data_IF_568389026522
#
_entry.id   IF_568389026522
#
_cell.length_a   1.000
_cell.length_b   1.000
_cell.length_c   1.000
_cell.angle_alpha   90.00
_cell.angle_beta   90.00
_cell.angle_gamma   90.00
#
_symmetry.space_group_name_H-M   'P 1'
#
loop_
_entity.id
_entity.type
_entity.pdbx_description
1 polymer ?
#
# COMPACT_ATOMS: atom_id res chain seq x y z
N UNK A 1 20.50 -56.44 45.58
CA UNK A 1 21.69 -57.05 44.80
C UNK A 1 22.17 -55.95 43.98
N UNK A 2 22.33 -54.96 44.04
CA UNK A 2 23.77 -53.73 43.81
C UNK A 2 22.93 -52.64 42.76
N UNK A 3 23.03 -51.63 43.21
CA UNK A 3 24.23 -50.79 43.67
C UNK A 3 25.05 -49.94 42.46
N UNK A 4 24.66 -48.95 42.68
CA UNK A 4 25.93 -47.95 41.73
C UNK A 4 25.16 -46.17 41.96
N UNK A 5 25.29 -45.97 43.00
CA UNK A 5 25.42 -44.55 42.69
C UNK A 5 26.92 -44.04 42.21
N UNK A 6 26.63 -42.55 42.08
CA UNK A 6 27.91 -41.93 41.36
C UNK A 6 28.09 -41.29 40.17
N UNK A 7 27.40 -40.09 40.29
CA UNK A 7 28.74 -39.22 40.03
C UNK A 7 27.95 -37.65 39.37
N UNK A 8 28.02 -36.74 40.26
CA UNK A 8 27.70 -35.56 40.46
C UNK A 8 29.00 -35.03 39.90
N UNK A 9 29.31 -34.17 39.19
CA UNK A 9 30.56 -33.25 38.70
C UNK A 9 30.79 -31.86 39.50
N UNK A 10 31.43 -31.61 40.63
CA UNK A 10 31.56 -30.16 41.51
C UNK A 10 32.51 -29.51 40.55
N UNK A 11 32.12 -28.73 39.89
CA UNK A 11 32.96 -27.67 39.28
C UNK A 11 32.41 -26.34 39.45
N UNK A 12 32.72 -25.95 41.00
CA UNK A 12 31.96 -24.34 40.70
C UNK A 12 33.27 -23.56 40.54
N UNK A 13 33.40 -23.37 39.34
CA UNK A 13 34.35 -22.04 38.91
C UNK A 13 33.97 -20.91 39.59
N UNK A 14 35.32 -20.39 40.57
CA UNK A 14 35.08 -19.64 40.97
C UNK A 14 35.76 -18.62 40.29
N UNK A 15 34.63 -17.81 39.87
CA UNK A 15 34.61 -16.29 39.25
C UNK A 15 36.29 -15.13 39.73
N UNK A 16 37.14 -15.22 39.02
CA UNK A 16 38.51 -13.92 39.32
C UNK A 16 37.40 -12.77 40.01
N UNK A 17 38.18 -12.45 40.87
CA UNK A 17 37.82 -10.75 41.21
C UNK A 17 38.18 -10.21 40.53
N UNK A 18 38.34 -9.60 39.89
CA UNK A 18 38.53 -8.86 38.82
C UNK A 18 37.58 -7.85 38.27
N UNK A 19 36.13 -8.56 38.96
CA UNK A 19 35.27 -7.43 38.11
C UNK A 19 34.63 -6.29 38.80
N UNK A 20 35.20 -6.06 39.74
CA UNK A 20 34.84 -5.20 41.08
C UNK A 20 35.48 -3.64 40.76
N UNK A 21 36.34 -3.91 40.06
CA UNK A 21 36.85 -2.58 39.67
C UNK A 21 35.42 -1.52 38.83
N UNK A 22 35.33 -0.12 40.14
CA UNK A 22 35.15 0.58 40.12
C UNK A 22 35.15 1.32 38.75
N UNK A 23 34.79 1.87 37.97
CA UNK A 23 35.29 3.13 36.95
C UNK A 23 35.52 4.01 37.84
N UNK A 24 37.03 4.63 38.02
CA UNK A 24 36.93 6.00 38.48
C UNK A 24 36.80 7.01 37.45
N UNK A 25 35.61 7.96 37.90
CA UNK A 25 36.18 9.54 37.22
C UNK A 25 34.68 9.66 36.39
N UNK A 26 33.98 8.86 36.62
CA UNK A 26 32.30 9.35 36.16
C UNK A 26 31.93 11.08 36.55
N UNK A 27 32.45 11.96 36.50
CA UNK A 27 32.29 13.05 36.78
C UNK A 27 30.89 13.93 36.19
N UNK A 28 29.98 13.63 37.13
CA UNK A 28 29.36 14.30 36.82
C UNK A 28 29.44 15.60 36.56
N UNK A 29 28.71 16.09 35.37
CA UNK A 29 29.13 17.65 35.35
C UNK A 29 27.70 17.94 35.88
N UNK A 30 28.10 19.03 36.70
CA UNK A 30 26.48 19.95 37.21
C UNK A 30 25.67 19.93 35.93
N UNK A 31 24.55 19.41 36.11
CA UNK A 31 23.65 19.78 35.08
C UNK A 31 22.98 21.35 35.56
N UNK A 32 23.35 22.76 34.60
CA UNK A 32 23.37 23.59 34.56
C UNK A 32 21.31 23.47 34.45
N UNK A 33 20.72 24.22 35.73
CA UNK A 33 19.39 23.99 34.94
C UNK A 33 19.46 25.37 34.82
N UNK A 34 19.43 25.86 33.33
CA UNK A 34 19.03 27.03 33.02
C UNK A 34 17.57 26.74 32.64
N UNK A 35 16.83 27.84 33.68
CA UNK A 35 15.34 27.61 32.98
C UNK A 35 15.50 28.36 31.67
N UNK A 36 15.44 28.47 30.15
CA UNK A 36 15.46 28.95 29.13
C UNK A 36 14.06 28.66 28.99
N UNK A 37 13.35 29.02 28.99
CA UNK A 37 11.69 29.29 28.56
C UNK A 37 12.05 30.29 27.46
N UNK A 38 12.72 29.67 26.39
CA UNK A 38 12.67 30.26 25.45
C UNK A 38 11.11 29.97 24.69
N UNK A 39 10.54 30.89 24.32
CA UNK A 39 9.14 30.46 23.93
C UNK A 39 8.85 29.86 22.20
N UNK A 40 8.28 28.67 22.79
CA UNK A 40 8.10 27.81 21.73
C UNK A 40 7.81 28.87 20.51
N UNK A 41 8.35 28.51 19.27
CA UNK A 41 7.64 29.46 17.87
C UNK A 41 6.52 28.40 18.12
N UNK A 42 5.52 29.70 18.34
CA UNK A 42 4.23 29.43 17.82
C UNK A 42 3.40 28.62 16.90
N UNK A 43 3.20 27.73 17.00
CA UNK A 43 2.75 26.42 16.15
C UNK A 43 2.19 27.09 15.20
N UNK A 44 2.65 27.21 14.06
CA UNK A 44 1.82 28.30 12.42
C UNK A 44 0.13 27.79 13.21
N UNK A 45 -0.86 28.78 13.05
CA UNK A 45 -2.00 28.54 12.94
C UNK A 45 -2.48 27.57 12.27
N UNK A 46 -3.76 27.10 12.52
CA UNK A 46 -4.93 25.82 11.62
C UNK A 46 -5.01 26.55 10.77
N UNK A 47 -4.78 25.87 9.22
CA UNK A 47 -4.77 26.56 7.91
C UNK A 47 -6.81 26.54 8.34
N UNK A 48 -7.16 28.16 8.19
CA UNK A 48 -8.84 28.60 8.14
C UNK A 48 -9.52 27.85 8.08
N UNK A 49 -10.45 27.06 8.52
CA UNK A 49 -11.28 26.18 7.57
C UNK A 49 -12.50 26.89 6.82
N UNK A 50 -11.85 26.59 5.20
CA UNK A 50 -12.64 27.07 3.85
C UNK A 50 -11.49 27.76 3.12
N UNK A 51 -10.44 27.93 2.99
CA UNK A 51 -9.66 27.68 2.01
C UNK A 51 -9.34 26.46 1.25
N UNK A 52 -10.39 26.49 -0.13
CA UNK A 52 -10.31 25.66 -1.15
C UNK A 52 -8.57 25.60 -1.07
N UNK A 53 -8.03 24.12 -1.06
CA UNK A 53 -7.08 23.60 -1.52
C UNK A 53 -6.86 24.05 -2.95
N UNK A 54 -5.68 25.41 -3.15
CA UNK A 54 -5.23 26.38 -3.96
C UNK A 54 -5.46 25.67 -5.58
N UNK A 55 -6.14 26.05 -6.14
CA UNK A 55 -6.93 25.83 -7.55
C UNK A 55 -5.84 25.52 -8.42
N UNK A 56 -5.22 23.95 -7.96
CA UNK A 56 -4.04 23.50 -9.40
C UNK A 56 -4.96 23.83 -10.62
N UNK A 57 -3.83 24.34 -11.46
CA UNK A 57 -4.60 25.12 -12.67
C UNK A 57 -5.51 24.08 -13.28
N UNK A 58 -6.52 24.21 -13.67
CA UNK A 58 -7.28 23.22 -14.45
C UNK A 58 -6.58 22.57 -15.08
N UNK A 59 -6.12 21.64 -15.50
CA UNK A 59 -5.16 20.43 -16.07
C UNK A 59 -6.32 20.35 -17.00
N UNK A 60 -5.67 20.74 -18.20
CA UNK A 60 -6.87 19.84 -19.66
C UNK A 60 -7.38 18.54 -19.25
N UNK A 61 -8.32 18.29 -19.54
CA UNK A 61 -8.55 16.45 -20.04
C UNK A 61 -8.05 15.53 -20.70
N UNK A 62 -7.69 16.12 -21.83
CA UNK A 62 -6.39 15.44 -22.54
C UNK A 62 -4.77 15.02 -22.03
N UNK A 63 -4.51 16.14 -20.95
CA UNK A 63 -3.54 15.26 -19.84
C UNK A 63 -3.86 14.95 -18.61
N UNK A 64 -5.36 14.97 -18.24
CA UNK A 64 -5.30 13.51 -17.01
C UNK A 64 -5.33 12.17 -18.68
N UNK A 65 -6.10 12.15 -19.12
CA UNK A 65 -6.21 10.98 -20.79
C UNK A 65 -4.88 10.34 -20.79
N UNK A 66 -3.75 11.34 -21.62
CA UNK A 66 -3.01 11.15 -20.77
C UNK A 66 -1.86 10.45 -20.29
N UNK A 67 -1.92 10.55 -18.66
CA UNK A 67 -1.39 10.02 -17.61
C UNK A 67 -1.85 8.93 -17.59
N UNK A 68 -3.42 8.74 -17.21
CA UNK A 68 -4.26 7.80 -17.13
C UNK A 68 -4.22 6.78 -18.41
N UNK A 69 -3.75 6.86 -19.58
CA UNK A 69 -3.79 6.10 -20.41
C UNK A 69 -2.16 5.41 -20.04
N UNK A 70 -1.20 5.51 -19.81
CA UNK A 70 0.40 5.58 -19.63
C UNK A 70 0.15 4.11 -18.42
N UNK A 71 -0.78 4.48 -17.63
CA UNK A 71 -0.99 4.40 -16.00
C UNK A 71 -1.16 2.96 -16.96
N UNK A 72 -2.76 2.69 -17.25
CA UNK A 72 -3.07 1.49 -17.70
C UNK A 72 -2.62 0.51 -18.62
N UNK A 73 -1.35 1.12 -19.32
CA UNK A 73 -0.61 0.22 -20.03
C UNK A 73 0.86 -0.57 -19.27
N UNK A 74 1.17 0.50 -17.83
CA UNK A 74 2.09 0.24 -17.24
C UNK A 74 2.00 -0.49 -16.10
N UNK A 75 0.87 -0.40 -15.33
CA UNK A 75 0.69 -0.40 -14.01
C UNK A 75 -0.19 -1.96 -13.82
N UNK A 76 0.82 -2.86 -13.21
CA UNK A 76 0.90 -4.25 -12.70
C UNK A 76 0.32 -4.28 -11.39
N UNK A 77 0.35 -5.47 -10.61
CA UNK A 77 -0.01 -5.99 -9.70
C UNK A 77 -0.86 -5.75 -8.99
N UNK A 78 -1.95 -5.92 -9.22
CA UNK A 78 -3.31 -5.59 -8.79
C UNK A 78 -4.04 -3.99 -8.20
N UNK A 79 -4.77 -3.75 -7.08
CA UNK A 79 -5.29 -2.43 -6.83
C UNK A 79 -4.05 -1.85 -5.37
N UNK A 80 -3.76 -2.22 -4.96
CA UNK A 80 -2.48 -1.74 -4.16
C UNK A 80 -1.67 -1.43 -4.79
N UNK A 81 -0.60 -2.24 -5.39
CA UNK A 81 0.09 -1.30 -6.69
C UNK A 81 -0.05 -0.47 -7.79
N UNK A 82 -1.68 -0.39 -8.01
CA UNK A 82 -1.91 0.96 -8.55
C UNK A 82 -2.49 1.97 -8.03
N UNK A 83 -2.68 1.99 -6.53
CA UNK A 83 -2.26 2.96 -5.45
C UNK A 83 -0.99 3.61 -5.34
N UNK A 84 0.12 2.69 -5.13
CA UNK A 84 1.54 3.19 -5.43
C UNK A 84 1.64 4.42 -6.54
N UNK A 85 1.70 3.31 -7.59
CA UNK A 85 1.58 4.10 -9.51
C UNK A 85 0.74 5.63 -9.27
N UNK A 86 -0.25 5.43 -8.55
CA UNK A 86 -0.91 6.98 -8.74
C UNK A 86 -0.39 7.61 -8.04
N UNK A 87 0.01 7.45 -6.59
CA UNK A 87 0.84 8.04 -5.37
C UNK A 87 2.33 8.74 -6.46
N UNK A 88 2.65 7.84 -7.05
CA UNK A 88 4.08 7.84 -7.42
C UNK A 88 4.31 9.20 -8.88
N UNK A 89 2.97 9.17 -9.54
CA UNK A 89 2.82 9.86 -10.80
C UNK A 89 1.98 11.27 -10.38
N UNK A 90 1.08 11.17 -9.68
CA UNK A 90 0.57 12.28 -9.32
C UNK A 90 0.79 13.02 -8.21
N UNK A 91 1.91 12.77 -7.27
CA UNK A 91 1.82 13.05 -5.87
C UNK A 91 3.36 13.87 -6.46
N UNK A 92 4.56 12.54 -6.75
CA UNK A 92 5.84 12.72 -6.58
C UNK A 92 6.39 13.24 -8.22
N UNK A 93 5.98 12.94 -8.65
CA UNK A 93 5.79 13.19 -10.63
C UNK A 93 5.17 14.71 -10.70
N UNK A 94 4.02 14.88 -10.84
CA UNK A 94 3.28 15.96 -11.44
C UNK A 94 2.81 16.60 -10.07
N UNK A 95 2.61 16.54 -9.03
CA UNK A 95 2.12 17.28 -8.01
C UNK A 95 1.17 18.30 -8.11
N UNK A 96 -0.04 17.24 -8.40
CA UNK A 96 -1.29 17.43 -8.65
C UNK A 96 -2.26 17.77 -7.21
N UNK A 97 -1.56 17.34 -5.90
CA UNK A 97 -1.71 16.79 -4.55
C UNK A 97 -0.46 16.87 -3.56
N UNK A 98 -0.24 16.93 -2.31
CA UNK A 98 0.26 16.47 -1.88
C UNK A 98 -0.08 15.10 -1.31
N UNK A 99 1.01 14.77 -0.18
CA UNK A 99 1.36 13.67 0.21
C UNK A 99 -0.20 13.26 1.14
N UNK A 100 -0.71 14.40 1.52
CA UNK A 100 -1.40 14.93 3.07
C UNK A 100 -2.68 14.03 1.89
N UNK A 101 -3.51 15.28 1.35
CA UNK A 101 -4.82 14.93 -0.04
C UNK A 101 -4.52 13.60 -0.26
N UNK A 102 -3.42 13.34 -0.76
CA UNK A 102 -3.86 11.84 -1.52
C UNK A 102 -3.88 10.55 -0.28
N UNK A 103 -3.68 10.42 0.57
CA UNK A 103 -3.74 9.90 1.78
C UNK A 103 -5.01 9.96 2.38
N UNK A 104 -5.64 11.13 2.31
CA UNK A 104 -7.06 11.21 2.78
C UNK A 104 -7.82 11.13 1.54
N UNK A 105 -7.65 11.52 0.19
CA UNK A 105 -8.32 10.87 -0.97
C UNK A 105 -8.50 9.12 -0.94
N UNK A 106 -7.70 8.51 -0.70
CA UNK A 106 -7.51 7.03 -0.16
C UNK A 106 -8.12 6.81 0.48
N UNK A 107 -8.18 6.85 1.44
CA UNK A 107 -8.97 6.49 2.56
C UNK A 107 -10.30 6.44 2.68
N UNK A 108 -10.65 8.01 1.97
CA UNK A 108 -12.55 8.58 1.91
C UNK A 108 -12.72 7.01 0.83
N UNK A 109 -11.76 6.67 -0.64
CA UNK A 109 -12.40 5.65 -1.30
C UNK A 109 -12.50 4.35 -1.06
N UNK A 110 -11.43 3.96 0.41
CA UNK A 110 -11.59 2.80 1.19
C UNK A 110 -13.15 2.29 1.83
N UNK A 111 -12.95 3.36 1.96
CA UNK A 111 -14.53 4.01 3.01
C UNK A 111 -16.10 2.96 2.00
N UNK A 112 -15.65 3.95 0.81
CA UNK A 112 -17.02 3.40 -0.09
C UNK A 112 -17.13 2.32 -0.90
N UNK A 113 -18.38 1.49 -0.81
CA UNK A 113 -18.02 0.66 -1.54
C UNK A 113 -17.63 0.19 -2.97
N UNK A 114 -16.59 -0.69 -3.57
CA UNK A 114 -16.21 -0.58 -4.75
C UNK A 114 -14.87 -1.11 -4.89
N UNK A 115 -14.05 -0.59 -6.49
CA UNK A 115 -12.73 -1.41 -6.26
C UNK A 115 -11.80 0.24 -5.96
N UNK A 116 -11.31 0.25 -4.47
CA UNK A 116 -10.52 1.76 -4.02
C UNK A 116 -9.67 2.29 -5.16
N UNK A 117 -8.95 1.99 -6.31
CA UNK A 117 -8.28 1.84 -7.46
C UNK A 117 -8.72 2.67 -8.35
N UNK A 118 -9.97 2.35 -8.52
CA UNK A 118 -10.95 3.48 -10.04
C UNK A 118 -11.65 4.31 -9.15
N UNK A 119 -11.87 4.08 -8.08
CA UNK A 119 -12.37 5.20 -6.95
C UNK A 119 -11.28 6.67 -7.32
N UNK A 120 -10.26 5.80 -6.21
CA UNK A 120 -8.98 6.84 -6.76
C UNK A 120 -8.52 7.69 -7.44
N UNK A 121 -8.78 6.68 -8.80
CA UNK A 121 -8.51 7.37 -10.24
C UNK A 121 -9.41 8.35 -10.66
N UNK A 122 -10.85 8.14 -10.60
CA UNK A 122 -11.71 9.06 -11.19
C UNK A 122 -11.67 10.05 -10.30
N UNK A 123 -11.65 10.10 -9.09
CA UNK A 123 -11.64 11.26 -7.96
C UNK A 123 -10.63 12.04 -8.12
N UNK A 124 -9.33 11.87 -8.47
CA UNK A 124 -7.55 12.67 -9.05
C UNK A 124 -8.41 13.02 -10.69
N UNK A 125 -9.22 12.72 -11.27
CA UNK A 125 -9.42 12.52 -12.32
C UNK A 125 -10.95 13.97 -12.23
N UNK A 126 -11.80 14.19 -11.49
CA UNK A 126 -12.68 14.72 -11.20
C UNK A 126 -11.92 15.63 -10.69
N UNK A 127 -10.54 16.03 -9.53
CA UNK A 127 -9.94 17.24 -8.97
C UNK A 127 -9.20 17.88 -9.86
N UNK A 128 -8.73 17.17 -10.67
CA UNK A 128 -7.92 18.19 -11.68
C UNK A 128 -8.93 18.46 -13.06
N UNK A 129 -9.94 18.08 -13.46
CA UNK A 129 -10.88 18.54 -15.08
C UNK A 129 -11.86 18.25 -14.64
N UNK A 130 -12.44 18.43 -13.46
CA UNK A 130 -13.86 17.81 -13.43
C UNK A 130 -14.66 16.93 -14.25
N UNK A 131 -15.88 16.74 -14.16
CA UNK A 131 -16.88 15.40 -14.60
C UNK A 131 -15.65 14.55 -15.76
N UNK A 132 -15.32 15.90 -16.65
CA UNK A 132 -14.19 15.37 -18.03
C UNK A 132 -13.44 14.81 -17.63
N UNK A 133 -12.42 15.09 -17.16
CA UNK A 133 -11.68 14.68 -16.14
C UNK A 133 -11.87 13.05 -15.67
N UNK A 134 -12.70 13.25 -14.90
CA UNK A 134 -13.45 11.79 -14.20
C UNK A 134 -13.23 10.65 -15.46
N UNK A 135 -14.43 11.02 -16.54
CA UNK A 135 -14.86 10.33 -17.13
C UNK A 135 -13.54 9.67 -18.46
N UNK A 136 -12.62 10.79 -18.80
CA UNK A 136 -11.18 10.47 -19.38
C UNK A 136 -10.16 9.82 -18.57
N UNK A 137 -10.18 9.96 -17.25
CA UNK A 137 -9.24 8.67 -16.09
C UNK A 137 -10.28 7.49 -16.10
N UNK A 138 -11.10 7.58 -16.02
CA UNK A 138 -11.90 5.79 -15.88
C UNK A 138 -11.41 5.47 -17.39
N UNK A 139 -11.70 6.10 -18.52
CA UNK A 139 -12.34 5.69 -20.02
C UNK A 139 -10.65 5.06 -20.00
N UNK A 140 -9.57 6.13 -20.13
CA UNK A 140 -8.01 5.78 -20.11
C UNK A 140 -7.38 4.76 -19.69
N UNK A 141 -7.38 4.42 -18.40
CA UNK A 141 -7.45 3.75 -17.33
C UNK A 141 -7.69 2.17 -17.85
N UNK A 142 -9.08 1.71 -18.23
CA UNK A 142 -9.81 0.52 -18.33
C UNK A 142 -9.60 0.45 -19.96
N UNK A 143 -9.61 1.19 -20.97
CA UNK A 143 -9.03 1.24 -22.12
C UNK A 143 -8.16 0.33 -22.64
N UNK A 144 -6.97 0.19 -21.95
CA UNK A 144 -5.80 -0.88 -22.53
C UNK A 144 -6.24 -2.45 -22.31
N UNK A 145 -6.66 -2.63 -20.76
CA UNK A 145 -7.16 -4.05 -20.55
C UNK A 145 -8.03 -4.35 -21.46
N UNK A 146 -9.41 -3.70 -21.74
CA UNK A 146 -10.60 -3.89 -22.63
C UNK A 146 -10.34 -3.71 -24.22
N UNK A 147 -8.69 -3.63 -24.73
CA UNK A 147 -8.62 -3.83 -26.31
C UNK A 147 -7.82 -4.99 -26.25
N UNK A 148 -6.93 -5.02 -24.83
CA UNK A 148 -6.11 -6.77 -24.59
C UNK A 148 -6.75 -7.80 -24.66
N UNK A 149 -7.95 -7.50 -24.05
CA UNK A 149 -9.21 -8.78 -23.88
C UNK A 149 -9.57 -9.08 -25.16
N UNK A 150 -10.44 -8.08 -25.46
CA UNK A 150 -11.19 -8.09 -26.99
C UNK A 150 -9.78 -8.45 -28.40
N UNK A 151 -8.74 -8.23 -28.51
CA UNK A 151 -7.96 -8.63 -29.46
C UNK A 151 -7.63 -10.24 -29.31
N UNK A 152 -7.49 -10.88 -27.77
CA UNK A 152 -7.42 -12.11 -27.30
C UNK A 152 -8.53 -12.96 -27.67
N UNK A 153 -9.88 -12.20 -27.34
CA UNK A 153 -11.12 -13.11 -27.81
C UNK A 153 -10.93 -13.50 -29.25
N UNK A 154 -10.89 -12.19 -30.20
CA UNK A 154 -11.09 -12.23 -31.33
C UNK A 154 -9.57 -13.01 -31.96
N UNK A 155 -8.48 -12.88 -31.38
CA UNK A 155 -7.51 -14.06 -32.05
C UNK A 155 -7.72 -15.33 -31.73
N UNK A 156 -7.97 -16.03 -30.67
CA UNK A 156 -8.65 -17.29 -29.81
C UNK A 156 -9.23 -17.70 -31.40
N UNK A 157 -10.52 -17.10 -32.07
CA UNK A 157 -11.44 -17.22 -33.27
C UNK A 157 -10.83 -17.75 -34.41
N UNK A 158 -9.43 -16.90 -34.04
CA UNK A 158 -8.63 -17.82 -35.56
C UNK A 158 -7.53 -19.12 -35.35
N UNK A 159 -7.34 -19.57 -34.10
CA UNK A 159 -6.81 -20.50 -33.43
C UNK A 159 -7.70 -21.87 -33.69
N UNK A 160 -6.86 -22.68 -34.35
CA UNK A 160 -7.29 -24.06 -34.37
C UNK A 160 -7.77 -25.08 -33.27
N UNK A 161 -9.09 -25.41 -33.17
CA UNK A 161 -9.85 -25.90 -31.61
C UNK A 161 -8.63 -26.43 -30.56
N UNK A 162 -7.64 -26.98 -30.80
CA UNK A 162 -6.84 -27.84 -29.81
C UNK A 162 -5.94 -26.43 -29.02
N UNK A 163 -5.02 -25.67 -29.99
CA UNK A 163 -4.43 -24.57 -29.30
C UNK A 163 -5.46 -23.05 -28.76
N UNK A 164 -6.63 -23.19 -29.24
CA UNK A 164 -7.96 -22.37 -28.62
C UNK A 164 -8.39 -22.94 -27.44
N UNK A 165 -8.12 -24.26 -27.07
CA UNK A 165 -8.64 -25.37 -26.41
C UNK A 165 -7.47 -25.13 -24.75
N UNK A 166 -6.14 -24.87 -25.20
CA UNK A 166 -5.22 -25.29 -24.64
C UNK A 166 -5.01 -23.70 -23.52
N UNK A 167 -5.21 -22.70 -24.79
CA UNK A 167 -5.13 -21.16 -24.16
C UNK A 167 -6.42 -20.65 -23.36
N UNK A 168 -7.42 -21.37 -23.37
CA UNK A 168 -8.55 -21.10 -22.82
C UNK A 168 -8.38 -22.05 -21.38
N UNK A 169 -7.54 -22.83 -21.32
CA UNK A 169 -7.45 -23.73 -20.28
C UNK A 169 -6.55 -23.26 -19.12
N UNK A 170 -5.42 -22.64 -19.47
CA UNK A 170 -4.19 -21.39 -19.49
C UNK A 170 -4.54 -20.61 -18.70
N UNK A 171 -5.52 -19.96 -18.86
CA UNK A 171 -6.74 -19.04 -18.96
C UNK A 171 -7.21 -18.66 -17.95
N UNK A 172 -8.33 -19.84 -17.59
CA UNK A 172 -8.94 -20.38 -16.24
C UNK A 172 -7.67 -21.02 -15.27
N UNK A 173 -6.78 -21.34 -15.46
CA UNK A 173 -6.07 -21.98 -14.08
C UNK A 173 -5.31 -20.79 -13.74
N UNK A 174 -4.91 -19.75 -14.26
CA UNK A 174 -4.70 -18.08 -13.99
C UNK A 174 -5.68 -17.67 -13.24
N UNK A 175 -6.84 -16.91 -13.60
CA UNK A 175 -8.11 -16.68 -13.08
C UNK A 175 -8.00 -17.69 -11.44
N UNK A 176 -8.17 -18.40 -11.84
CA UNK A 176 -7.99 -19.64 -10.13
C UNK A 176 -7.21 -18.99 -9.44
N UNK A 177 -5.71 -19.22 -10.06
CA UNK A 177 -4.68 -18.49 -8.73
C UNK A 177 -4.96 -17.14 -8.46
N UNK A 178 -5.28 -16.31 -9.18
CA UNK A 178 -5.32 -15.39 -9.17
C UNK A 178 -6.78 -14.63 -7.59
N UNK A 179 -8.12 -15.33 -8.36
CA UNK A 179 -8.85 -15.33 -7.18
C UNK A 179 -8.53 -16.14 -5.80
N UNK A 180 -7.83 -17.25 -5.96
CA UNK A 180 -6.55 -18.00 -4.94
C UNK A 180 -5.91 -17.39 -4.01
N UNK A 181 -4.88 -16.03 -4.34
CA UNK A 181 -4.29 -15.40 -4.21
C UNK A 181 -5.16 -13.81 -3.23
N UNK A 182 -5.70 -13.41 -3.95
CA UNK A 182 -6.71 -12.77 -3.41
C UNK A 182 -7.43 -12.95 -1.84
N UNK A 183 -8.12 -13.71 -2.49
CA UNK A 183 -9.10 -14.49 -1.33
C UNK A 183 -7.77 -14.80 0.04
N UNK A 184 -6.78 -15.41 -0.46
CA UNK A 184 -5.72 -15.46 0.82
C UNK A 184 -5.22 -13.83 1.23
N UNK A 185 -4.92 -13.43 0.68
CA UNK A 185 -4.53 -12.12 1.16
C UNK A 185 -5.82 -11.01 2.04
N UNK A 186 -6.88 -11.25 1.54
CA UNK A 186 -8.10 -10.63 2.16
C UNK A 186 -8.12 -11.31 3.69
N UNK A 187 -8.17 -12.68 3.90
CA UNK A 187 -7.95 -13.68 4.59
C UNK A 187 -7.44 -13.35 5.66
N UNK A 188 -5.79 -12.89 5.20
CA UNK A 188 -4.68 -12.63 5.86
C UNK A 188 -4.84 -11.09 6.64
N UNK A 189 -5.43 -10.31 6.28
CA UNK A 189 -5.85 -9.07 6.00
C UNK A 189 -7.01 -8.51 6.83
N UNK A 190 -8.14 -9.59 7.19
CA UNK A 190 -9.32 -9.36 7.80
C UNK A 190 -9.37 -10.36 8.81
N UNK A 191 -8.87 -11.48 9.40
CA UNK A 191 -9.48 -12.34 9.96
C UNK A 191 -7.67 -12.52 10.53
N UNK A 192 -7.05 -11.81 11.25
CA UNK A 192 -5.92 -11.84 11.80
C UNK A 192 -5.81 -13.42 13.17
N UNK A 193 -7.37 -13.43 13.77
CA UNK A 193 -7.59 -14.37 14.89
C UNK A 193 -8.66 -15.56 14.36
N UNK A 194 -8.23 -16.69 14.97
CA UNK A 194 -8.78 -17.52 14.56
C UNK A 194 -10.23 -18.16 14.57
N UNK A 195 -10.86 -17.02 15.83
CA UNK A 195 -12.32 -16.67 16.23
C UNK A 195 -12.79 -16.11 14.95
N UNK A 196 -12.44 -15.03 13.89
CA UNK A 196 -12.54 -14.57 13.26
C UNK A 196 -12.54 -15.37 11.57
N UNK A 197 -11.62 -16.35 11.63
CA UNK A 197 -11.67 -17.28 10.70
C UNK A 197 -12.62 -18.27 10.70
N UNK A 198 -13.16 -18.68 11.93
CA UNK A 198 -14.03 -19.98 11.87
C UNK A 198 -15.29 -19.00 11.77
N UNK A 199 -15.94 -18.01 11.82
CA UNK A 199 -16.73 -17.38 11.43
C UNK A 199 -16.73 -17.02 10.35
N UNK A 200 -15.70 -17.02 9.07
CA UNK A 200 -15.40 -16.46 7.78
C UNK A 200 -15.48 -17.92 7.17
N UNK A 201 -15.63 -18.91 7.56
CA UNK A 201 -15.76 -20.22 6.85
C UNK A 201 -16.98 -20.83 7.36
N UNK A 202 -17.85 -20.39 8.73
CA UNK A 202 -18.85 -21.07 8.78
C UNK A 202 -20.55 -20.28 7.82
N UNK A 203 -19.69 -19.30 7.28
CA UNK A 203 -21.13 -18.48 6.97
C UNK A 203 -21.18 -18.14 5.10
#
# INVERSE_FOLDING_TARGET
MGGAQDAMPKGTKKLPDAALRKPRGLRILPVSRRPTTAPMPASPPPPAPGTPPSQAEAGGVGEVFGAFLRLGLTSFGGPVAHLGYFRHEFVQRRRWLDDAAYAELVALCQFLPGPASSQTGMALGLARAGWAGMAAAWIAFTLPSALFMLAFALGLGQLDGLAASGALHGLKLAAVAVVAQAVWSMGRSLCPDRARQALALGA
#
